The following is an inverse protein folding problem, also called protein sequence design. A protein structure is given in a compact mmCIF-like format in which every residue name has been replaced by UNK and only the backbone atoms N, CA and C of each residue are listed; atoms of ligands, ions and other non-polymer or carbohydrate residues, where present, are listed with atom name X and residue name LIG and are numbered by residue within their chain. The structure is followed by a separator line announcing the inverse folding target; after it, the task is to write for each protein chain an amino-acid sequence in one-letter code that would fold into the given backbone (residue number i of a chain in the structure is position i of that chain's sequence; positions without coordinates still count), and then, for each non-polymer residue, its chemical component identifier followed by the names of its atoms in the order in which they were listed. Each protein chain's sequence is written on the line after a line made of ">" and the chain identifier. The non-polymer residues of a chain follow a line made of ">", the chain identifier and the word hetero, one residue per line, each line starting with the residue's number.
data_IF_824486953636
#
_entry.id   IF_824486953636
#
_cell.length_a   1.000
_cell.length_b   1.000
_cell.length_c   1.000
_cell.angle_alpha   90.00
_cell.angle_beta   90.00
_cell.angle_gamma   90.00
#
_symmetry.space_group_name_H-M   'P 1'
#
loop_
_entity.id
_entity.type
_entity.pdbx_description
1 polymer ?
#
# COMPACT_ATOMS: atom_id res chain seq x y z
N UNK A 1 4.85 3.35 5.06
CA UNK A 1 4.23 1.29 5.42
C UNK A 1 4.93 0.20 5.35
N UNK A 2 4.81 -0.38 6.66
CA UNK A 2 5.95 -0.95 6.61
C UNK A 2 5.13 -2.22 7.32
N UNK A 3 5.62 -3.34 6.98
CA UNK A 3 5.08 -4.98 7.44
C UNK A 3 5.78 -5.38 8.19
N UNK A 4 5.30 -5.96 9.32
CA UNK A 4 6.16 -6.48 10.56
C UNK A 4 6.03 -7.96 10.24
N UNK A 5 6.99 -8.66 10.18
CA UNK A 5 7.75 -9.86 10.06
C UNK A 5 7.51 -10.73 11.53
N UNK A 6 6.90 -11.94 11.24
CA UNK A 6 7.03 -12.70 12.57
C UNK A 6 8.00 -12.76 13.35
N UNK A 7 9.50 -12.33 13.26
CA UNK A 7 10.29 -12.64 13.71
C UNK A 7 10.52 -10.82 14.29
N UNK A 8 9.88 -10.25 14.10
CA UNK A 8 10.11 -8.40 14.56
C UNK A 8 10.62 -7.82 13.80
N UNK A 9 11.16 -8.15 12.48
CA UNK A 9 11.76 -7.43 11.67
C UNK A 9 10.69 -6.59 10.89
N UNK A 10 10.98 -5.27 10.53
CA UNK A 10 9.91 -4.41 9.83
C UNK A 10 10.57 -4.23 8.27
N UNK A 11 9.66 -5.27 7.23
CA UNK A 11 10.19 -4.51 6.03
C UNK A 11 10.03 -3.71 5.53
N UNK A 12 10.55 -2.44 4.89
CA UNK A 12 9.97 -1.53 4.07
C UNK A 12 9.47 -1.87 2.85
N UNK A 13 8.18 -1.55 2.74
CA UNK A 13 7.68 -1.75 1.53
C UNK A 13 7.41 -0.31 0.40
N UNK A 14 8.18 -1.04 -0.19
CA UNK A 14 8.47 0.53 -1.72
C UNK A 14 7.16 0.47 -2.72
N UNK A 15 5.89 1.43 -2.06
CA UNK A 15 5.14 2.01 -2.93
C UNK A 15 5.74 2.86 -4.35
N UNK A 16 5.82 2.30 -5.24
CA UNK A 16 6.83 2.91 -6.10
C UNK A 16 5.29 3.91 -6.84
N UNK A 17 6.05 5.22 -6.92
CA UNK A 17 5.00 6.31 -7.12
C UNK A 17 4.31 6.55 -8.57
N UNK A 18 3.89 5.73 -8.86
CA UNK A 18 3.70 5.13 -10.46
C UNK A 18 2.38 5.74 -10.30
N UNK A 19 1.85 6.52 -11.26
CA UNK A 19 1.03 7.33 -11.64
C UNK A 19 -0.65 5.96 -12.25
N UNK A 20 0.40 5.15 -12.61
CA UNK A 20 -0.52 3.68 -12.42
C UNK A 20 0.03 2.65 -11.99
N UNK A 21 -0.24 1.50 -11.55
CA UNK A 21 -0.09 0.27 -10.90
C UNK A 21 -1.15 -0.14 -11.60
N UNK A 22 -0.54 -1.62 -11.93
CA UNK A 22 -1.84 -2.89 -12.53
C UNK A 22 -2.27 -3.58 -10.82
N UNK A 23 -3.73 -3.53 -11.66
CA UNK A 23 -4.51 -4.02 -10.06
C UNK A 23 -4.04 -5.63 -9.65
N UNK A 24 -3.54 -6.25 -10.23
CA UNK A 24 -3.09 -7.37 -9.30
C UNK A 24 -1.80 -7.20 -8.35
N UNK A 25 -0.62 -6.55 -8.79
CA UNK A 25 0.31 -5.51 -8.02
C UNK A 25 0.05 -5.17 -6.43
N UNK A 26 -1.44 -4.05 -7.14
CA UNK A 26 -1.74 -3.23 -6.23
C UNK A 26 -2.36 -4.35 -4.71
N UNK A 27 -3.08 -5.18 -5.73
CA UNK A 27 -3.61 -6.66 -4.65
C UNK A 27 -2.34 -7.42 -4.02
N UNK A 28 -1.77 -7.67 -4.64
CA UNK A 28 -0.41 -8.08 -4.27
C UNK A 28 -0.13 -7.59 -2.74
N UNK A 29 -0.03 -6.27 -2.68
CA UNK A 29 0.50 -4.85 -1.92
C UNK A 29 -0.31 -4.82 -0.76
N UNK A 30 -1.54 -5.14 -0.61
CA UNK A 30 -2.59 -4.65 0.15
C UNK A 30 -2.58 -6.01 0.92
N UNK A 31 -2.54 -6.84 -0.26
CA UNK A 31 -2.68 -8.20 1.02
C UNK A 31 -1.58 -8.60 2.05
N UNK A 32 -0.19 -8.56 1.12
CA UNK A 32 0.71 -8.45 1.69
C UNK A 32 1.10 -7.62 3.09
N UNK A 33 0.47 -6.35 2.84
CA UNK A 33 0.15 -5.11 4.29
C UNK A 33 -1.16 -5.84 5.18
N UNK A 34 -1.86 -6.69 4.80
CA UNK A 34 -3.13 -6.41 5.52
C UNK A 34 -4.18 -5.39 5.60
N UNK A 35 -4.10 -4.35 4.19
CA UNK A 35 -4.88 -3.36 4.06
C UNK A 35 -5.83 -3.67 3.04
N UNK A 36 -7.02 -3.13 3.71
CA UNK A 36 -8.19 -3.37 3.39
C UNK A 36 -8.18 -2.61 1.63
N UNK A 37 -8.32 -2.72 0.52
CA UNK A 37 -8.52 -1.84 -0.54
C UNK A 37 -9.22 -0.35 -0.40
N UNK A 38 -10.82 -0.68 -0.06
CA UNK A 38 -11.12 0.58 0.26
C UNK A 38 -10.36 1.29 1.02
N UNK A 39 -9.85 1.02 2.22
CA UNK A 39 -9.39 2.25 3.18
C UNK A 39 -8.03 2.70 2.25
N UNK A 40 -7.33 1.58 1.36
CA UNK A 40 -6.26 2.71 1.25
C UNK A 40 -6.55 3.30 -0.12
N UNK A 41 -7.34 3.42 -0.76
CA UNK A 41 -8.10 3.72 -1.73
C UNK A 41 -8.65 5.59 -1.35
N UNK A 42 -9.29 5.45 -0.06
CA UNK A 42 -10.17 6.65 0.71
C UNK A 42 -8.59 7.63 0.98
N UNK A 43 -7.77 6.41 1.13
CA UNK A 43 -6.46 7.57 2.16
C UNK A 43 -5.67 8.72 0.85
N UNK A 44 -5.70 7.49 -0.28
CA UNK A 44 -5.06 7.60 -1.31
C UNK A 44 -5.69 8.96 -2.00
N UNK A 45 -7.15 8.91 -2.23
CA UNK A 45 -7.85 9.92 -2.68
C UNK A 45 -7.78 11.42 -1.88
N UNK A 46 -7.97 11.14 -0.93
CA UNK A 46 -7.45 11.72 -0.07
C UNK A 46 -6.14 13.01 0.04
N UNK A 47 -4.98 12.17 0.06
CA UNK A 47 -3.57 12.66 -0.04
C UNK A 47 -3.38 13.63 -1.49
N UNK A 48 -4.15 12.49 -2.70
CA UNK A 48 -3.99 13.22 -4.02
C UNK A 48 -4.97 14.55 -4.35
N UNK A 49 -6.19 14.93 -3.47
CA UNK A 49 -6.74 16.53 -3.47
C UNK A 49 -6.25 17.37 -2.37
N UNK A 50 -5.35 17.45 -2.07
CA UNK A 50 -4.35 17.79 -1.21
C UNK A 50 -3.18 18.74 -2.15
N UNK A 51 -2.80 18.64 -3.16
CA UNK A 51 -1.67 19.07 -4.08
C UNK A 51 -2.59 19.67 -5.54
#
# INVERSE_FOLDING_TARGET
>A
MERMNADGTSTPLTMLNHPTIKGSTLRTILTQAGIPRDNFLEVYNRMQKGV
#
